data_IF_182121351390
#
_entry.id   IF_182121351390
#
_cell.length_a   1.000
_cell.length_b   1.000
_cell.length_c   1.000
_cell.angle_alpha   90.00
_cell.angle_beta   90.00
_cell.angle_gamma   90.00
#
_symmetry.space_group_name_H-M   'P 1'
#
loop_
_entity.id
_entity.type
_entity.pdbx_description
1 polymer ?
#
# COMPACT_ATOMS: atom_id res chain seq x y z
N UNK A 1 -16.62 -0.06 -17.37
CA UNK A 1 -16.51 0.79 -15.89
C UNK A 1 -17.06 -0.18 -14.70
N UNK A 2 -16.14 0.23 -13.75
CA UNK A 2 -16.41 -0.15 -12.34
C UNK A 2 -16.61 0.44 -10.98
N UNK A 3 -17.24 0.75 -10.09
CA UNK A 3 -17.41 1.37 -9.06
C UNK A 3 -18.32 0.77 -7.76
N UNK A 4 -17.14 0.82 -6.94
CA UNK A 4 -17.77 0.35 -5.23
C UNK A 4 -16.82 1.56 -4.44
N UNK A 5 -18.53 1.34 -3.63
CA UNK A 5 -18.45 1.94 -2.15
C UNK A 5 -18.85 1.52 -1.21
N UNK A 6 -17.78 1.32 -0.21
CA UNK A 6 -17.74 0.27 1.13
C UNK A 6 -17.63 1.15 2.45
N UNK A 7 -18.22 0.85 3.52
CA UNK A 7 -18.21 1.13 5.08
C UNK A 7 -18.12 -0.12 5.33
N UNK A 8 -16.94 0.17 6.99
CA UNK A 8 -17.02 -0.73 7.49
C UNK A 8 -17.17 -0.27 9.16
N UNK A 9 -18.01 -0.48 10.23
CA UNK A 9 -17.64 -0.11 11.51
C UNK A 9 -17.18 -1.27 12.36
N UNK A 10 -16.27 -1.19 12.72
CA UNK A 10 -15.83 -2.55 14.23
C UNK A 10 -16.39 -1.69 15.59
N UNK A 11 -17.05 -2.39 15.99
CA UNK A 11 -16.72 -2.41 17.86
C UNK A 11 -15.68 -3.69 18.03
N UNK A 12 -15.27 -2.85 19.31
CA UNK A 12 -14.38 -3.64 20.58
C UNK A 12 -13.82 -4.69 19.66
N UNK A 13 -12.82 -3.46 18.74
CA UNK A 13 -11.08 -4.13 18.06
C UNK A 13 -10.55 -4.20 19.04
N UNK A 14 -9.78 -5.69 18.94
CA UNK A 14 -8.61 -5.53 20.00
C UNK A 14 -7.31 -5.10 19.37
N UNK A 15 -7.05 -3.90 20.03
CA UNK A 15 -5.99 -3.17 20.35
C UNK A 15 -4.75 -3.64 20.91
N UNK A 16 -3.59 -3.43 20.88
CA UNK A 16 -2.36 -3.19 21.51
C UNK A 16 -2.59 -1.69 21.66
N UNK A 17 -2.71 -1.74 22.72
CA UNK A 17 -2.16 -0.10 24.02
C UNK A 17 -1.34 -0.40 24.61
N UNK A 18 -1.28 0.87 25.44
CA UNK A 18 -0.71 0.54 26.88
C UNK A 18 -1.19 0.44 28.03
N UNK A 19 -0.75 -0.46 29.24
CA UNK A 19 -1.24 -0.78 29.91
C UNK A 19 -0.32 -1.28 31.07
N UNK A 20 -1.44 -0.84 32.34
CA UNK A 20 -0.81 -0.23 33.64
C UNK A 20 -0.96 -1.54 34.21
N UNK A 21 0.07 -2.38 35.13
CA UNK A 21 -0.22 -3.02 35.64
C UNK A 21 -0.62 -2.93 37.21
N UNK A 22 -1.45 -4.31 38.14
CA UNK A 22 -2.45 -3.72 39.13
C UNK A 22 -1.60 -2.65 40.33
N UNK A 23 -0.27 -3.02 40.49
CA UNK A 23 0.94 -2.01 40.76
C UNK A 23 0.99 -0.77 40.17
N UNK A 24 0.24 -0.54 39.62
CA UNK A 24 0.74 1.08 38.86
C UNK A 24 1.94 1.10 38.02
N UNK A 25 2.54 -0.02 37.89
CA UNK A 25 3.66 0.13 37.04
C UNK A 25 3.30 -0.02 35.52
N UNK A 26 4.02 1.10 34.50
CA UNK A 26 3.25 0.89 33.28
C UNK A 26 4.91 0.53 32.50
N UNK A 27 6.15 0.27 32.94
CA UNK A 27 7.32 0.48 32.22
C UNK A 27 7.78 -0.81 33.06
N UNK A 28 8.78 -1.67 32.04
CA UNK A 28 10.30 -2.54 32.80
C UNK A 28 10.92 -2.82 32.12
N UNK A 29 12.20 -2.89 32.68
CA UNK A 29 13.22 -2.99 31.69
C UNK A 29 13.29 -4.73 31.01
N UNK A 30 13.43 -4.38 29.90
CA UNK A 30 13.12 -6.13 28.77
C UNK A 30 14.57 -5.55 28.57
N UNK A 31 15.01 -7.01 27.94
CA UNK A 31 16.41 -6.81 27.40
C UNK A 31 17.43 -5.84 27.48
N UNK A 32 17.80 -5.12 29.19
CA UNK A 32 18.05 -4.03 29.29
C UNK A 32 17.70 -2.13 28.76
N UNK A 33 17.03 -2.50 28.16
CA UNK A 33 16.13 -1.21 28.13
C UNK A 33 14.80 -0.80 28.65
N UNK A 34 14.68 0.31 29.28
CA UNK A 34 13.04 0.68 29.53
C UNK A 34 11.66 0.68 28.64
N UNK A 35 11.21 -0.49 28.79
CA UNK A 35 10.26 -0.37 27.56
C UNK A 35 8.80 -0.51 28.79
N UNK A 36 7.58 0.13 27.66
CA UNK A 36 6.25 0.29 27.79
C UNK A 36 5.81 -0.82 27.82
N UNK A 37 4.86 -1.10 28.81
CA UNK A 37 3.97 -2.23 28.67
C UNK A 37 2.98 -2.42 27.96
N UNK A 38 2.45 -3.18 27.03
CA UNK A 38 1.47 -2.93 26.22
C UNK A 38 0.65 -4.17 26.48
N UNK A 39 -0.66 -4.23 26.05
CA UNK A 39 -1.35 -5.23 26.50
C UNK A 39 -2.90 -5.22 25.36
N UNK A 40 -3.21 -6.66 24.82
CA UNK A 40 -4.52 -6.87 23.85
C UNK A 40 -5.43 -6.54 24.88
N UNK A 41 -6.56 -5.30 24.57
CA UNK A 41 -7.18 -4.64 25.30
C UNK A 41 -8.74 -4.50 24.25
N UNK A 42 -9.58 -4.70 24.50
CA UNK A 42 -10.87 -4.44 23.91
C UNK A 42 -11.07 -2.72 23.98
N UNK A 43 -10.92 -2.82 22.18
CA UNK A 43 -10.35 -1.31 21.83
C UNK A 43 -11.90 -0.78 21.46
N UNK A 44 -11.40 0.30 20.83
CA UNK A 44 -12.15 1.32 20.53
C UNK A 44 -13.10 1.42 19.28
N UNK A 45 -14.25 2.10 18.77
CA UNK A 45 -15.06 1.62 17.56
C UNK A 45 -14.10 2.31 16.79
N UNK A 46 -14.08 1.64 15.62
CA UNK A 46 -13.65 2.41 14.05
C UNK A 46 -13.87 2.24 13.15
N UNK A 47 -14.40 3.16 12.37
CA UNK A 47 -15.09 3.41 11.05
C UNK A 47 -13.81 3.46 9.67
N UNK A 48 -14.05 2.55 8.77
CA UNK A 48 -13.42 2.44 7.41
C UNK A 48 -14.52 2.56 6.58
N UNK A 49 -13.76 3.42 5.56
CA UNK A 49 -14.70 3.47 4.43
C UNK A 49 -13.86 4.03 2.99
N UNK A 50 -14.54 3.48 2.01
CA UNK A 50 -13.90 3.87 0.58
C UNK A 50 -14.17 3.96 -0.65
N UNK A 51 -13.45 4.27 -1.68
CA UNK A 51 -14.25 4.03 -2.81
C UNK A 51 -13.27 3.43 -3.81
N UNK A 52 -13.59 2.60 -4.79
CA UNK A 52 -13.27 1.66 -5.45
C UNK A 52 -13.43 2.56 -7.28
N UNK A 53 -12.46 2.62 -8.31
CA UNK A 53 -12.64 2.96 -9.12
C UNK A 53 -12.29 1.78 -10.34
N UNK A 54 -12.46 1.45 -11.13
CA UNK A 54 -12.13 1.10 -12.37
C UNK A 54 -12.37 1.18 -13.44
N UNK A 55 -11.43 1.55 -14.86
CA UNK A 55 -11.58 1.30 -15.81
C UNK A 55 -10.82 0.12 -16.63
N UNK A 56 -11.89 -0.58 -17.77
CA UNK A 56 -11.22 -0.98 -19.30
C UNK A 56 -12.08 -0.82 -20.19
N UNK A 57 -11.14 0.37 -21.07
CA UNK A 57 -11.69 0.55 -21.88
C UNK A 57 -10.95 0.13 -23.19
N UNK A 58 -11.72 -0.65 -24.16
CA UNK A 58 -10.99 -0.61 -25.60
C UNK A 58 -11.19 0.76 -26.31
N UNK A 59 -9.69 0.93 -26.66
CA UNK A 59 -9.45 2.12 -27.53
C UNK A 59 -9.61 1.85 -29.24
N UNK A 60 -9.33 0.67 -29.80
CA UNK A 60 -9.31 0.39 -30.53
C UNK A 60 -9.32 -1.50 -30.54
N UNK A 61 -8.67 -2.37 -31.67
CA UNK A 61 -8.55 -3.59 -31.66
C UNK A 61 -7.39 -4.04 -31.00
N UNK A 62 -6.84 -3.05 -30.88
CA UNK A 62 -5.75 -3.77 -30.76
C UNK A 62 -4.67 -2.90 -29.50
N UNK A 63 -5.50 -1.91 -28.94
CA UNK A 63 -5.40 -0.80 -27.60
C UNK A 63 -6.19 -0.91 -27.27
N UNK A 64 -5.75 -1.30 -25.48
CA UNK A 64 -6.75 -1.14 -24.48
C UNK A 64 -5.94 -0.41 -22.94
N UNK A 65 -6.72 0.49 -22.59
CA UNK A 65 -6.59 1.09 -21.47
C UNK A 65 -7.33 0.17 -20.07
N UNK A 66 -6.41 0.32 -19.25
CA UNK A 66 -7.26 -0.23 -17.83
C UNK A 66 -6.25 0.50 -16.35
N UNK A 67 -7.38 0.89 -15.67
CA UNK A 67 -6.76 1.63 -14.57
C UNK A 67 -8.11 1.06 -13.05
N UNK A 68 -7.15 0.97 -12.32
CA UNK A 68 -7.90 0.92 -10.97
C UNK A 68 -6.86 2.23 -10.27
N UNK A 69 -8.12 2.37 -8.81
CA UNK A 69 -8.04 3.22 -8.13
C UNK A 69 -8.60 2.80 -6.84
N UNK A 70 -8.02 2.84 -5.70
CA UNK A 70 -8.82 2.70 -4.37
C UNK A 70 -8.20 4.10 -3.50
N UNK A 71 -9.42 4.49 -2.80
CA UNK A 71 -9.59 5.78 -2.23
C UNK A 71 -9.59 5.40 -0.64
N UNK A 72 -9.47 5.51 0.18
CA UNK A 72 -10.04 4.63 1.34
C UNK A 72 -9.52 5.42 2.98
N UNK A 73 -10.28 5.86 4.14
CA UNK A 73 -9.98 6.83 5.15
C UNK A 73 -10.51 5.41 6.27
N UNK A 74 -10.10 5.87 7.12
CA UNK A 74 -10.51 4.83 8.52
C UNK A 74 -10.04 6.15 9.88
N UNK A 75 -11.16 5.95 10.94
CA UNK A 75 -10.79 6.76 11.88
C UNK A 75 -11.58 6.05 13.03
N UNK A 76 -10.47 6.01 14.10
CA UNK A 76 -10.70 5.89 15.63
C UNK A 76 -11.96 6.46 16.09
N UNK A 77 -13.10 6.10 17.02
CA UNK A 77 -14.04 7.23 16.81
C UNK A 77 -14.07 7.38 18.60
N UNK A 78 -13.28 6.88 19.61
CA UNK A 78 -13.82 6.63 20.99
C UNK A 78 -13.01 8.18 21.52
N UNK A 79 -12.14 9.20 20.66
CA UNK A 79 -11.56 10.06 21.01
C UNK A 79 -12.29 11.53 20.81
N UNK A 80 -13.69 11.21 20.24
CA UNK A 80 -14.18 12.48 19.90
C UNK A 80 -13.82 13.35 20.86
N UNK A 81 -13.97 14.63 20.33
CA UNK A 81 -13.89 15.12 18.59
C UNK A 81 -12.85 15.17 17.87
N UNK A 82 -11.52 14.37 18.50
CA UNK A 82 -10.59 14.15 17.61
C UNK A 82 -9.92 12.68 17.59
N UNK A 83 -11.47 12.50 16.29
CA UNK A 83 -10.92 11.41 15.39
C UNK A 83 -9.26 11.15 14.91
N UNK A 84 -8.90 10.08 15.33
CA UNK A 84 -7.50 9.20 15.39
C UNK A 84 -7.44 8.35 14.18
N UNK A 85 -6.16 8.60 12.95
CA UNK A 85 -6.50 7.61 11.87
C UNK A 85 -6.45 6.51 12.37
N UNK A 86 -7.25 5.46 12.12
CA UNK A 86 -6.82 3.82 12.39
C UNK A 86 -5.12 3.34 11.42
N UNK A 87 -4.94 2.45 12.24
CA UNK A 87 -3.57 1.75 12.18
C UNK A 87 -3.46 1.01 10.66
N UNK A 88 -2.24 1.01 9.85
CA UNK A 88 -2.18 0.49 8.91
C UNK A 88 -3.46 0.35 7.81
N UNK A 89 -4.31 1.33 7.69
CA UNK A 89 -5.00 1.91 6.95
C UNK A 89 -4.17 2.26 5.74
N UNK A 90 -4.40 1.56 4.40
CA UNK A 90 -3.26 2.16 2.99
C UNK A 90 -3.08 3.71 2.80
N UNK A 91 -2.26 3.99 2.45
CA UNK A 91 -2.56 5.62 1.56
C UNK A 91 -3.38 5.36 0.12
N UNK A 92 -3.90 6.35 -0.67
CA UNK A 92 -4.87 6.09 -1.65
C UNK A 92 -3.63 5.42 -2.51
N UNK A 93 -3.97 4.74 -3.34
CA UNK A 93 -3.02 3.94 -4.35
C UNK A 93 -3.74 3.62 -5.54
N UNK A 94 -3.33 3.45 -6.85
CA UNK A 94 -4.20 2.49 -7.86
C UNK A 94 -2.59 2.34 -9.23
N UNK A 95 -3.12 1.87 -10.03
CA UNK A 95 -2.43 1.75 -11.49
C UNK A 95 -3.44 2.15 -12.66
N UNK A 96 -1.94 3.19 -13.73
CA UNK A 96 -2.64 2.83 -15.37
C UNK A 96 -1.80 1.88 -16.06
N UNK A 97 -2.65 1.31 -16.96
CA UNK A 97 -2.07 0.51 -18.11
C UNK A 97 -2.55 0.86 -19.34
N UNK A 98 -1.38 0.85 -20.20
CA UNK A 98 -1.73 1.25 -21.51
C UNK A 98 -1.38 -0.02 -22.48
N UNK A 99 -2.10 -0.95 -22.92
CA UNK A 99 -1.85 -2.72 -23.12
C UNK A 99 -2.13 -2.01 -24.94
N UNK A 100 -0.98 -3.04 -25.44
CA UNK A 100 -0.65 -3.49 -27.32
C UNK A 100 -1.11 -4.44 -27.04
N UNK A 101 -1.88 -4.98 -27.63
CA UNK A 101 -1.89 -6.43 -28.00
C UNK A 101 -2.32 -7.18 -29.74
N UNK A 102 -1.42 -7.76 -30.25
CA UNK A 102 -2.09 -8.23 -31.56
C UNK A 102 -1.71 -10.22 -31.68
N UNK A 103 -1.65 -10.95 -32.74
CA UNK A 103 -2.05 -12.01 -32.31
C UNK A 103 -0.53 -12.68 -31.57
N UNK A 104 0.68 -12.28 -32.14
CA UNK A 104 2.21 -12.46 -31.57
C UNK A 104 2.27 -11.43 -30.17
N UNK A 105 2.01 -10.67 -30.03
CA UNK A 105 2.89 -9.86 -29.25
C UNK A 105 1.74 -8.74 -28.63
N UNK A 106 1.78 -9.02 -26.82
CA UNK A 106 0.95 -8.49 -25.54
C UNK A 106 2.59 -7.28 -25.34
N UNK A 107 2.12 -6.17 -25.07
CA UNK A 107 3.14 -5.21 -24.21
C UNK A 107 1.96 -4.21 -23.31
N UNK A 108 2.50 -4.07 -22.56
CA UNK A 108 1.67 -3.73 -21.06
C UNK A 108 2.48 -2.78 -20.73
N UNK A 109 2.29 -1.24 -21.08
CA UNK A 109 2.73 -0.26 -20.26
C UNK A 109 2.29 0.15 -19.24
N UNK A 110 2.91 0.45 -18.04
CA UNK A 110 1.95 0.58 -16.60
C UNK A 110 2.72 1.28 -15.53
N UNK A 111 2.10 1.93 -14.97
CA UNK A 111 2.60 2.73 -13.67
C UNK A 111 1.76 1.97 -12.06
N UNK A 112 2.20 2.45 -11.54
CA UNK A 112 1.80 2.30 -9.92
C UNK A 112 2.14 3.06 -8.98
N UNK A 113 1.37 3.58 -8.48
CA UNK A 113 0.85 4.67 -7.34
C UNK A 113 0.67 4.45 -5.87
N UNK A 114 1.19 5.30 -5.04
CA UNK A 114 0.79 5.61 -3.95
C UNK A 114 0.60 7.24 -3.14
N UNK A 115 0.20 7.30 -2.72
CA UNK A 115 -0.48 8.75 -2.18
C UNK A 115 0.53 8.94 -1.16
N UNK A 116 0.62 9.87 -0.67
CA UNK A 116 1.57 10.04 0.53
C UNK A 116 0.90 10.18 2.32
N UNK A 117 0.89 9.70 2.93
CA UNK A 117 0.01 10.03 4.46
C UNK A 117 1.72 11.18 5.48
N UNK A 118 0.50 12.09 5.63
CA UNK A 118 1.67 12.95 6.16
C UNK A 118 1.58 12.51 7.74
N UNK A 119 1.71 13.26 8.14
CA UNK A 119 1.81 13.44 10.13
C UNK A 119 1.05 12.91 10.64
N UNK A 120 0.28 14.27 10.48
CA UNK A 120 -1.27 13.94 10.72
C UNK A 120 -2.56 13.19 10.32
N UNK A 121 -2.19 12.50 9.48
CA UNK A 121 -2.53 11.36 8.96
C UNK A 121 -2.09 9.95 9.13
N UNK A 122 -0.73 10.16 9.38
CA UNK A 122 -0.25 8.66 10.33
C UNK A 122 -0.84 8.46 11.81
N UNK A 123 -1.40 7.19 12.48
CA UNK A 123 -1.69 6.36 13.62
C UNK A 123 -0.75 7.04 14.42
N UNK A 124 -1.29 7.05 16.04
CA UNK A 124 -0.46 7.43 16.96
C UNK A 124 0.85 6.83 16.95
N UNK A 125 0.46 5.34 16.65
CA UNK A 125 1.27 3.97 17.34
C UNK A 125 2.59 3.83 16.06
N UNK A 126 1.98 4.53 14.95
CA UNK A 126 2.97 4.96 13.46
C UNK A 126 4.08 6.05 13.70
N UNK A 127 3.34 7.17 14.34
CA UNK A 127 4.32 8.15 14.40
C UNK A 127 5.64 8.23 15.47
N UNK A 128 5.33 6.81 16.65
CA UNK A 128 6.37 6.37 17.03
C UNK A 128 7.59 6.05 16.93
N UNK A 129 7.33 5.44 15.75
CA UNK A 129 8.07 5.12 14.75
C UNK A 129 9.32 5.90 13.75
N UNK A 130 9.58 6.67 14.04
CA UNK A 130 10.00 7.77 13.01
C UNK A 130 11.62 6.55 12.07
N UNK A 131 11.72 5.98 12.34
CA UNK A 131 13.11 5.40 11.77
C UNK A 131 12.44 4.46 10.56
N UNK A 132 11.16 4.30 10.39
CA UNK A 132 10.43 3.89 9.10
C UNK A 132 10.17 4.02 7.93
N UNK A 133 9.83 5.64 8.41
CA UNK A 133 8.66 6.69 7.77
C UNK A 133 10.42 8.05 7.31
N UNK A 134 10.49 8.76 6.12
CA UNK A 134 10.86 10.15 6.07
C UNK A 134 10.15 11.30 7.11
N UNK A 135 11.48 12.05 7.00
CA UNK A 135 11.33 13.71 8.18
C UNK A 135 11.04 14.05 7.17
N UNK A 136 9.52 15.35 7.62
CA UNK A 136 9.21 16.37 6.71
C UNK A 136 10.01 17.47 7.51
N UNK A 137 10.16 18.66 6.71
CA UNK A 137 10.96 20.23 7.39
C UNK A 137 10.73 20.39 8.64
N UNK A 138 10.07 19.91 9.20
CA UNK A 138 9.57 20.05 11.01
C UNK A 138 10.14 18.74 11.58
N UNK A 139 10.80 17.76 10.73
CA UNK A 139 11.27 16.67 11.48
C UNK A 139 10.04 15.85 11.99
N UNK A 140 8.96 15.78 11.47
CA UNK A 140 7.79 14.74 11.87
C UNK A 140 7.85 13.57 10.73
N UNK A 141 7.69 12.29 11.48
CA UNK A 141 7.38 11.09 10.18
C UNK A 141 6.14 11.21 9.50
N UNK A 142 6.55 11.19 7.96
CA UNK A 142 5.24 10.94 6.88
C UNK A 142 5.45 9.47 6.05
N UNK A 143 5.00 9.46 5.48
CA UNK A 143 5.22 7.93 4.28
C UNK A 143 5.50 9.03 2.91
N UNK A 144 6.40 8.94 2.45
CA UNK A 144 6.33 9.77 0.83
C UNK A 144 5.43 9.22 0.05
N UNK A 145 4.90 9.91 -1.31
CA UNK A 145 4.23 9.52 -2.61
C UNK A 145 5.44 9.04 -3.36
N UNK A 146 4.65 7.59 -4.32
CA UNK A 146 5.97 7.13 -5.12
C UNK A 146 4.93 6.84 -6.58
N UNK A 147 5.97 6.75 -7.17
CA UNK A 147 4.91 6.47 -8.44
C UNK A 147 6.29 5.22 -9.05
N UNK A 148 5.93 3.95 -9.92
CA UNK A 148 6.92 3.12 -10.49
C UNK A 148 6.44 3.31 -11.90
N UNK A 149 7.24 3.67 -13.18
CA UNK A 149 6.77 2.94 -14.16
C UNK A 149 7.34 1.63 -14.59
N UNK A 150 6.48 0.68 -15.46
CA UNK A 150 6.96 -1.25 -15.44
C UNK A 150 6.47 -1.01 -17.17
N UNK A 151 7.15 -1.89 -17.56
CA UNK A 151 6.71 -2.72 -18.90
C UNK A 151 7.11 -3.91 -18.74
N UNK A 152 5.43 -4.72 -19.37
CA UNK A 152 5.67 -5.96 -19.38
C UNK A 152 5.19 -6.15 -20.87
N UNK A 153 6.19 -7.38 -21.63
CA UNK A 153 6.19 -7.91 -23.11
C UNK A 153 5.86 -9.39 -23.09
N UNK A 154 5.27 -9.86 -24.02
CA UNK A 154 4.97 -11.21 -24.28
C UNK A 154 4.75 -11.25 -25.85
N UNK A 155 5.53 -12.19 -25.63
CA UNK A 155 5.70 -12.53 -27.64
C UNK A 155 5.43 -14.42 -27.71
N UNK A 156 4.03 -14.59 -28.39
CA UNK A 156 3.79 -15.88 -28.65
C UNK A 156 4.84 -16.28 -30.13
N UNK A 157 5.28 -16.91 -29.74
CA UNK A 157 6.74 -17.65 -31.18
C UNK A 157 6.57 -18.88 -31.76
N UNK A 158 5.33 -19.64 -30.81
CA UNK A 158 4.48 -20.30 -31.44
C UNK A 158 2.98 -20.64 -31.02
N UNK A 159 2.02 -21.77 -31.12
CA UNK A 159 1.08 -21.95 -30.34
C UNK A 159 1.82 -22.53 -29.23
N UNK A 160 2.73 -23.26 -28.87
CA UNK A 160 3.20 -23.60 -27.39
C UNK A 160 4.86 -23.31 -27.24
N UNK A 161 4.93 -22.05 -27.69
CA UNK A 161 6.29 -21.31 -26.83
C UNK A 161 5.89 -19.96 -26.74
N UNK A 162 5.75 -18.97 -25.43
CA UNK A 162 5.79 -17.89 -24.87
C UNK A 162 6.95 -17.29 -24.74
N UNK A 163 7.65 -16.41 -24.46
CA UNK A 163 8.87 -15.59 -24.04
C UNK A 163 7.95 -14.38 -23.22
N UNK A 164 8.51 -14.49 -21.99
CA UNK A 164 7.58 -12.82 -21.25
C UNK A 164 9.09 -12.29 -20.67
N UNK A 165 9.20 -10.88 -21.02
CA UNK A 165 10.30 -9.73 -20.10
C UNK A 165 9.24 -8.52 -19.75
N UNK A 166 9.88 -8.74 -18.50
CA UNK A 166 9.29 -7.41 -17.78
C UNK A 166 10.58 -6.58 -16.65
N UNK A 167 10.16 -5.01 -17.42
CA UNK A 167 10.85 -4.27 -16.50
C UNK A 167 10.08 -4.05 -15.49
N UNK A 168 10.23 -3.47 -14.54
CA UNK A 168 9.90 -3.34 -13.25
C UNK A 168 10.76 -1.93 -12.78
N UNK A 169 10.02 -0.94 -12.22
CA UNK A 169 10.91 0.19 -11.39
C UNK A 169 11.75 1.20 -12.63
N UNK A 170 10.90 1.40 -14.06
CA UNK A 170 12.12 1.86 -14.94
C UNK A 170 12.97 2.75 -14.48
N UNK A 171 12.19 3.81 -13.68
CA UNK A 171 13.10 4.90 -13.15
C UNK A 171 14.05 4.71 -12.36
N UNK A 172 14.07 3.80 -11.56
CA UNK A 172 14.95 3.51 -10.68
C UNK A 172 14.35 3.89 -9.14
N UNK A 173 13.13 4.56 -9.26
CA UNK A 173 12.97 4.78 -8.13
C UNK A 173 12.90 4.39 -6.61
N UNK A 174 13.77 4.66 -5.60
CA UNK A 174 13.99 4.47 -4.54
C UNK A 174 12.56 4.62 -3.54
N UNK A 175 12.24 3.87 -3.23
CA UNK A 175 10.41 3.87 -2.49
C UNK A 175 10.58 2.90 -1.28
N UNK A 176 9.48 3.09 -0.31
CA UNK A 176 9.24 2.20 0.78
C UNK A 176 7.77 2.31 0.83
N UNK A 177 7.46 0.98 0.59
CA UNK A 177 5.72 0.57 0.87
C UNK A 177 5.69 1.33 2.36
N UNK A 178 4.52 1.61 2.21
CA UNK A 178 3.36 1.77 3.82
C UNK A 178 4.03 1.22 4.58
N UNK A 179 4.12 1.65 6.32
CA UNK A 179 4.70 0.62 7.45
C UNK A 179 5.30 -0.26 6.93
N UNK A 180 6.41 -0.36 6.26
CA UNK A 180 7.06 -1.64 5.94
C UNK A 180 8.93 -0.83 6.20
N UNK A 181 9.42 -1.76 6.88
CA UNK A 181 10.72 -1.23 7.56
C UNK A 181 11.90 -1.26 6.22
N UNK A 182 11.44 -2.29 4.91
CA UNK A 182 11.85 -2.67 4.30
C UNK A 182 11.90 -1.63 2.57
N UNK A 183 13.07 -1.33 1.62
CA UNK A 183 12.60 -0.40 0.47
C UNK A 183 12.65 -1.40 -0.29
N UNK A 184 11.58 -1.11 -1.21
CA UNK A 184 11.08 -1.82 -2.66
C UNK A 184 12.37 -1.93 -3.22
N UNK A 185 12.39 -2.93 -4.16
CA UNK A 185 13.80 -2.96 -5.22
C UNK A 185 13.26 -2.09 -6.39
N UNK A 186 14.87 -1.45 -6.67
CA UNK A 186 14.69 -0.64 -7.47
C UNK A 186 14.76 -1.38 -9.14
N UNK A 187 15.70 -0.97 -10.05
CA UNK A 187 15.07 -1.49 -11.51
C UNK A 187 15.31 -3.01 -11.41
N UNK A 188 14.10 -3.60 -12.04
CA UNK A 188 14.34 -4.91 -11.73
C UNK A 188 13.94 -5.68 -13.59
N UNK A 189 14.66 -7.13 -13.66
CA UNK A 189 14.17 -7.67 -14.96
C UNK A 189 13.85 -8.99 -14.25
N UNK A 190 12.94 -9.17 -15.46
CA UNK A 190 12.55 -10.56 -15.16
C UNK A 190 12.32 -10.66 -16.91
N UNK A 191 12.71 -12.27 -17.21
CA UNK A 191 11.89 -13.38 -17.94
C UNK A 191 12.23 -14.63 -17.13
N UNK A 192 10.74 -14.72 -18.46
CA UNK A 192 10.24 -16.58 -18.41
C UNK A 192 10.26 -17.15 -19.74
N UNK A 193 10.34 -18.18 -19.89
CA UNK A 193 9.81 -18.96 -20.61
C UNK A 193 8.83 -19.87 -20.77
N UNK A 194 7.54 -20.09 -21.03
CA UNK A 194 6.67 -20.65 -21.09
C UNK A 194 6.55 -22.18 -21.96
N UNK A 195 6.64 -23.30 -22.26
CA UNK A 195 6.21 -24.40 -22.88
C UNK A 195 5.11 -25.19 -22.62
N UNK A 196 4.33 -25.27 -23.31
CA UNK A 196 3.09 -26.46 -23.75
C UNK A 196 3.29 -27.29 -24.17
N UNK A 197 3.08 -28.71 -23.20
CA UNK A 197 3.12 -30.01 -24.30
C UNK A 197 2.56 -30.68 -25.22
#
# INVERSE_FOLDING_TARGET
LDFSAYTTYLYNSLLRDDFTLNNGISEIIYDGELSQIQALQNGSKSLIYGVEFGLNMLINKNFRIKSQHNLIAGYELDELPFAMPVRHIPPNYGNLHLIYNNENITVDTYLNYNSEISFNNLAQSERAKPYIYALDDNGNPYSPSWVTFNLRSQFSISEKLNLNFTVENITNKLYRPYSSGISAPGLNFVFSVNYDY
#
